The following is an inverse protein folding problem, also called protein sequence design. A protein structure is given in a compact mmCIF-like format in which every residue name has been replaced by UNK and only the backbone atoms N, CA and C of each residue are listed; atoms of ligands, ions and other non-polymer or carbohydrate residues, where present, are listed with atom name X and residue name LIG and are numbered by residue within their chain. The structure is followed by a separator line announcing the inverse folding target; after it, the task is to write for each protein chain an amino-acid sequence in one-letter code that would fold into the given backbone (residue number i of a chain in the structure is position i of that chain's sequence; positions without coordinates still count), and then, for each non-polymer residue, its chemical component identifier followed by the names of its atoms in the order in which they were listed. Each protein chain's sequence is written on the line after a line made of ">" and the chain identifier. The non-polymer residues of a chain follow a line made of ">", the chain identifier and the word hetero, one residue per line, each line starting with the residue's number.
data_IF_832624730222
#
_entry.id   IF_832624730222
#
_cell.length_a   1.000
_cell.length_b   1.000
_cell.length_c   1.000
_cell.angle_alpha   90.00
_cell.angle_beta   90.00
_cell.angle_gamma   90.00
#
_symmetry.space_group_name_H-M   'P 1'
#
loop_
_entity.id
_entity.type
_entity.pdbx_description
1 polymer ?
#
# COMPACT_ATOMS: atom_id res chain seq x y z
N UNK A 1 -16.04 -26.27 34.89
CA UNK A 1 -15.76 -24.94 35.25
C UNK A 1 -13.82 -25.29 35.48
N UNK A 2 -13.08 -24.57 34.84
CA UNK A 2 -12.00 -24.25 34.71
C UNK A 2 -11.84 -23.41 35.93
N UNK A 3 -10.83 -23.98 36.68
CA UNK A 3 -10.35 -23.09 37.58
C UNK A 3 -9.87 -21.81 37.31
N UNK A 4 -10.08 -20.60 37.67
CA UNK A 4 -9.88 -18.95 37.39
C UNK A 4 -8.17 -18.87 36.43
N UNK A 5 -7.14 -19.98 37.58
CA UNK A 5 -5.86 -20.04 37.47
C UNK A 5 -5.53 -20.17 36.08
N UNK A 6 -6.13 -21.48 35.36
CA UNK A 6 -6.41 -22.53 34.68
C UNK A 6 -6.59 -21.88 33.27
N UNK A 7 -7.53 -20.94 33.59
CA UNK A 7 -8.09 -20.13 32.21
C UNK A 7 -6.93 -18.85 32.36
N UNK A 8 -6.26 -18.29 33.08
CA UNK A 8 -5.35 -17.02 32.60
C UNK A 8 -3.83 -17.75 32.11
N UNK A 9 -4.15 -18.77 32.70
CA UNK A 9 -2.11 -19.34 31.52
C UNK A 9 -2.81 -19.75 30.28
N UNK A 10 -3.78 -20.34 30.35
CA UNK A 10 -4.63 -20.39 28.68
C UNK A 10 -4.52 -19.69 27.99
N UNK A 11 -5.20 -18.47 28.78
CA UNK A 11 -5.05 -16.62 28.18
C UNK A 11 -3.50 -16.40 27.69
N UNK A 12 -2.84 -16.56 28.26
CA UNK A 12 -1.65 -15.96 28.91
C UNK A 12 -0.49 -16.95 27.49
N UNK A 13 -0.69 -17.97 27.61
CA UNK A 13 -0.26 -19.13 26.36
C UNK A 13 -0.45 -18.59 24.74
N UNK A 14 -1.81 -18.45 25.08
CA UNK A 14 -2.61 -18.31 23.41
C UNK A 14 -1.89 -16.72 23.37
N UNK A 15 -1.75 -15.72 23.83
CA UNK A 15 -1.05 -14.51 23.99
C UNK A 15 0.26 -14.58 23.69
N UNK A 16 0.90 -15.23 23.73
CA UNK A 16 2.46 -15.71 23.79
C UNK A 16 2.37 -16.16 21.94
N UNK A 17 1.63 -17.15 21.67
CA UNK A 17 1.99 -18.01 20.59
C UNK A 17 1.05 -16.63 19.30
N UNK A 18 0.56 -16.35 19.98
CA UNK A 18 0.10 -15.17 19.17
C UNK A 18 1.11 -14.13 18.79
N UNK A 19 1.80 -13.77 19.40
CA UNK A 19 2.80 -12.60 18.86
C UNK A 19 4.06 -13.26 18.14
N UNK A 20 4.08 -14.47 18.23
CA UNK A 20 5.11 -15.28 17.83
C UNK A 20 4.77 -15.53 16.39
N UNK A 21 3.87 -15.91 16.06
CA UNK A 21 2.91 -15.55 14.69
C UNK A 21 2.93 -14.73 13.45
N UNK A 22 2.97 -13.31 14.63
CA UNK A 22 3.05 -12.09 13.92
C UNK A 22 4.94 -11.70 13.68
N UNK A 23 5.25 -12.50 14.21
CA UNK A 23 6.71 -11.82 13.59
C UNK A 23 7.31 -12.64 12.89
N UNK A 24 6.84 -13.39 12.26
CA UNK A 24 6.83 -14.13 10.81
C UNK A 24 7.36 -13.26 9.91
N UNK A 25 7.23 -12.08 9.69
CA UNK A 25 7.52 -11.31 8.73
C UNK A 25 8.85 -11.23 7.97
N UNK A 26 9.23 -12.12 6.82
CA UNK A 26 10.86 -12.21 6.61
C UNK A 26 11.18 -11.24 5.86
N UNK A 27 11.58 -10.00 6.89
CA UNK A 27 12.17 -8.78 5.94
C UNK A 27 13.41 -9.20 5.84
N UNK A 28 14.24 -7.82 4.79
CA UNK A 28 15.17 -8.18 4.05
C UNK A 28 16.26 -8.74 5.20
N UNK A 29 17.54 -9.23 4.58
CA UNK A 29 18.80 -9.55 5.52
C UNK A 29 19.90 -7.89 5.62
N UNK A 30 19.22 -7.48 6.65
CA UNK A 30 20.53 -6.24 6.55
C UNK A 30 21.83 -6.06 6.65
N UNK A 31 22.33 -6.48 4.98
CA UNK A 31 23.69 -6.44 4.70
C UNK A 31 24.81 -7.80 5.42
N UNK A 32 23.95 -8.09 6.65
CA UNK A 32 24.53 -9.66 7.60
C UNK A 32 24.42 -10.49 6.93
N UNK A 33 23.79 -11.15 5.92
CA UNK A 33 23.65 -12.27 5.25
C UNK A 33 22.67 -12.88 6.31
N UNK A 34 22.39 -13.46 7.08
CA UNK A 34 21.49 -13.70 7.95
C UNK A 34 19.80 -13.23 7.99
N UNK A 35 18.91 -13.94 8.09
CA UNK A 35 17.43 -13.60 8.53
C UNK A 35 17.27 -13.17 9.67
N UNK A 36 16.53 -12.44 10.18
CA UNK A 36 16.00 -11.73 11.62
C UNK A 36 15.68 -12.25 12.28
N UNK A 37 15.02 -13.62 11.79
CA UNK A 37 14.64 -15.03 12.41
C UNK A 37 15.87 -15.84 12.82
N UNK A 38 17.31 -15.91 12.48
CA UNK A 38 18.00 -16.56 12.54
C UNK A 38 19.06 -16.07 13.28
N UNK A 39 19.08 -14.51 13.43
CA UNK A 39 19.69 -13.47 14.66
C UNK A 39 19.25 -13.62 16.06
N UNK A 40 17.70 -13.72 15.93
CA UNK A 40 16.63 -13.55 16.99
C UNK A 40 16.94 -15.33 17.90
N UNK A 41 17.22 -16.32 16.95
CA UNK A 41 17.42 -17.88 17.71
C UNK A 41 18.76 -17.83 18.00
N UNK A 42 19.94 -17.05 17.39
CA UNK A 42 21.45 -17.07 17.74
C UNK A 42 21.45 -16.16 19.05
N UNK A 43 20.62 -14.74 19.59
CA UNK A 43 20.56 -13.87 20.28
C UNK A 43 20.19 -14.85 21.71
N UNK A 44 19.06 -15.47 21.24
CA UNK A 44 17.89 -16.30 22.44
C UNK A 44 19.53 -17.38 22.79
N UNK A 45 19.95 -18.40 22.13
CA UNK A 45 20.53 -18.90 22.10
C UNK A 45 22.16 -18.87 22.97
N UNK A 46 22.48 -17.88 22.96
CA UNK A 46 23.92 -17.09 23.77
C UNK A 46 22.76 -16.16 24.75
N UNK A 47 21.54 -15.75 25.30
CA UNK A 47 21.11 -15.46 26.09
C UNK A 47 20.69 -16.73 27.08
N UNK A 48 20.49 -18.10 26.74
CA UNK A 48 20.22 -18.92 27.71
C UNK A 48 21.56 -19.84 28.32
N UNK A 49 22.70 -19.77 26.66
CA UNK A 49 23.98 -19.80 27.17
C UNK A 49 24.80 -19.28 27.99
N UNK A 50 24.49 -18.07 28.42
CA UNK A 50 24.72 -16.99 29.58
C UNK A 50 24.77 -17.25 31.28
N UNK A 51 23.60 -18.52 31.38
CA UNK A 51 23.37 -19.20 32.52
C UNK A 51 23.88 -19.96 33.28
N UNK A 52 24.64 -20.65 31.92
CA UNK A 52 25.71 -22.19 32.28
C UNK A 52 26.95 -21.13 32.89
N UNK A 53 27.15 -21.36 34.30
CA UNK A 53 27.99 -20.93 34.78
C UNK A 53 29.73 -22.32 34.86
N UNK A 54 29.44 -23.53 34.26
CA UNK A 54 30.07 -24.54 34.48
C UNK A 54 30.83 -24.13 33.09
N UNK A 55 31.85 -24.62 33.15
CA UNK A 55 33.13 -24.89 32.02
C UNK A 55 33.24 -23.34 30.99
N UNK A 56 33.70 -22.23 31.39
CA UNK A 56 34.33 -21.38 30.58
C UNK A 56 35.68 -21.71 30.22
N UNK A 57 36.00 -22.38 28.77
CA UNK A 57 37.30 -22.55 28.99
C UNK A 57 38.01 -21.25 28.65
N UNK A 58 39.19 -21.30 29.75
CA UNK A 58 39.75 -20.09 29.95
C UNK A 58 40.62 -19.95 27.95
N UNK A 59 39.79 -18.33 28.32
CA UNK A 59 40.16 -17.94 26.84
C UNK A 59 41.77 -17.02 26.73
N UNK A 60 43.22 -18.08 26.41
CA UNK A 60 43.99 -17.64 26.13
C UNK A 60 44.11 -16.30 25.49
N UNK A 61 44.04 -14.86 26.33
CA UNK A 61 44.10 -13.81 25.43
C UNK A 61 45.60 -13.32 25.48
N UNK A 62 45.51 -13.36 23.77
CA UNK A 62 46.86 -13.14 23.07
C UNK A 62 46.73 -11.35 23.52
N UNK A 63 48.11 -10.75 24.14
CA UNK A 63 47.53 -9.49 24.36
C UNK A 63 47.50 -8.57 23.16
N UNK A 64 46.35 -7.53 23.56
CA UNK A 64 46.20 -6.43 22.58
C UNK A 64 47.06 -5.77 21.83
N UNK A 65 47.32 -5.53 20.27
CA UNK A 65 48.27 -5.04 19.70
C UNK A 65 48.18 -3.89 20.49
N UNK A 66 49.38 -3.26 20.75
CA UNK A 66 49.52 -1.79 21.08
C UNK A 66 49.27 -0.73 20.20
N UNK A 67 47.92 0.13 20.50
CA UNK A 67 47.58 1.56 20.20
C UNK A 67 48.73 2.03 19.37
N UNK A 68 48.53 1.85 17.78
CA UNK A 68 49.43 2.79 16.86
C UNK A 68 49.03 4.27 17.51
N UNK A 69 50.04 4.79 17.62
CA UNK A 69 49.81 6.00 17.82
C UNK A 69 50.19 6.50 16.88
N UNK A 70 50.19 8.24 16.75
CA UNK A 70 50.67 8.84 15.39
C UNK A 70 52.36 9.61 16.00
N UNK A 71 52.87 9.27 15.25
CA UNK A 71 54.66 10.52 15.30
C UNK A 71 54.32 11.10 16.01
N UNK A 72 53.24 12.53 16.03
CA UNK A 72 53.62 13.11 16.51
C UNK A 72 52.10 13.67 17.22
N UNK A 73 52.69 13.76 18.92
CA UNK A 73 51.16 14.05 19.44
C UNK A 73 51.02 15.19 20.17
N UNK A 74 52.21 16.33 19.78
CA UNK A 74 52.20 17.78 20.11
C UNK A 74 51.19 18.36 19.26
N UNK A 75 50.87 17.96 17.87
CA UNK A 75 50.33 18.63 17.53
C UNK A 75 48.45 18.15 16.96
N UNK A 76 48.29 18.50 17.46
CA UNK A 76 46.58 18.37 17.42
C UNK A 76 45.69 18.38 16.26
N UNK A 77 45.50 17.61 15.52
CA UNK A 77 44.57 17.96 13.83
C UNK A 77 43.47 19.08 14.57
N UNK A 78 43.24 20.14 13.70
CA UNK A 78 42.24 21.06 14.10
C UNK A 78 40.68 20.42 14.17
N UNK A 79 40.54 20.97 15.76
CA UNK A 79 38.91 20.33 16.14
C UNK A 79 37.81 20.46 14.90
N UNK A 80 37.45 19.29 13.99
CA UNK A 80 35.94 19.44 13.34
C UNK A 80 35.53 20.55 13.60
N UNK A 81 34.56 21.46 12.34
CA UNK A 81 33.87 22.64 12.27
C UNK A 81 32.73 21.76 13.28
N UNK A 82 32.08 22.26 14.47
CA UNK A 82 30.45 21.69 14.54
C UNK A 82 29.98 21.90 13.45
N UNK A 83 29.59 20.38 12.95
CA UNK A 83 28.39 19.90 11.77
C UNK A 83 27.14 20.96 12.04
N UNK A 84 27.34 22.08 12.05
CA UNK A 84 25.73 23.37 12.17
C UNK A 84 24.97 22.60 10.95
N UNK A 85 24.04 21.72 11.64
CA UNK A 85 22.83 20.61 11.11
C UNK A 85 21.96 21.99 10.43
N UNK A 86 21.95 22.97 10.49
CA UNK A 86 20.91 24.52 10.10
C UNK A 86 20.91 24.31 8.68
N UNK A 87 22.26 24.20 7.88
CA UNK A 87 22.58 25.14 6.92
C UNK A 87 23.01 23.76 5.87
N UNK A 88 22.66 22.56 6.11
CA UNK A 88 22.98 21.28 4.59
C UNK A 88 21.64 20.91 4.24
N UNK A 89 21.41 21.43 2.59
CA UNK A 89 19.84 21.01 2.33
C UNK A 89 19.37 19.62 2.41
N UNK A 90 20.41 18.74 2.58
CA UNK A 90 20.45 17.17 2.68
C UNK A 90 20.98 17.08 3.70
N UNK A 91 20.56 18.09 5.09
CA UNK A 91 19.94 16.93 6.22
C UNK A 91 18.56 16.59 6.56
N UNK A 92 18.23 15.43 7.24
CA UNK A 92 16.91 15.11 7.05
C UNK A 92 16.09 16.31 7.99
N UNK A 93 15.24 16.70 7.51
CA UNK A 93 14.23 17.10 8.44
C UNK A 93 13.19 16.20 8.71
N UNK A 94 12.74 16.74 10.10
CA UNK A 94 11.46 15.95 10.67
C UNK A 94 10.21 16.25 9.68
N UNK A 95 9.16 14.77 9.39
CA UNK A 95 7.61 15.48 9.28
C UNK A 95 7.14 17.03 9.93
N UNK A 96 7.57 16.77 11.15
CA UNK A 96 6.92 18.37 11.42
C UNK A 96 7.84 19.15 11.05
N UNK A 97 8.81 19.71 11.54
CA UNK A 97 9.86 20.71 10.45
C UNK A 97 9.38 20.57 9.10
N UNK A 98 9.03 19.72 8.35
CA UNK A 98 8.82 20.26 6.81
C UNK A 98 7.51 20.42 6.76
N UNK A 99 6.43 20.37 7.47
CA UNK A 99 4.97 20.48 7.36
C UNK A 99 5.01 21.92 8.11
N UNK A 100 5.73 22.59 8.97
CA UNK A 100 5.70 23.73 9.16
C UNK A 100 6.52 24.53 8.61
N UNK A 101 7.55 24.31 7.57
CA UNK A 101 8.23 24.91 6.52
C UNK A 101 7.07 25.31 5.52
N UNK A 102 6.46 24.14 5.22
CA UNK A 102 5.53 24.29 3.84
C UNK A 102 4.23 25.23 4.26
N UNK A 103 3.85 25.19 5.75
CA UNK A 103 2.96 26.13 5.85
C UNK A 103 3.37 27.49 5.78
N UNK A 104 4.46 28.19 6.86
CA UNK A 104 5.33 28.75 6.85
C UNK A 104 5.86 29.34 4.65
N UNK A 105 6.08 28.43 3.84
CA UNK A 105 6.12 28.91 2.47
C UNK A 105 4.86 29.45 2.14
N UNK A 106 3.61 28.84 2.14
CA UNK A 106 2.05 29.39 1.92
C UNK A 106 1.92 30.76 1.59
N UNK A 107 0.89 30.66 0.77
CA UNK A 107 0.46 32.21 0.63
C UNK A 107 -0.74 33.12 2.12
N UNK A 108 -0.14 33.62 2.40
CA UNK A 108 -0.80 34.11 3.51
C UNK A 108 -1.60 35.68 3.44
N UNK A 109 -1.90 36.01 2.48
CA UNK A 109 -2.08 37.72 1.76
C UNK A 109 -4.02 36.52 1.62
N UNK A 110 -4.36 38.43 2.06
CA UNK A 110 -6.25 37.93 2.12
C UNK A 110 -6.48 38.30 0.41
N UNK A 111 -5.57 38.03 -0.37
CA UNK A 111 -6.04 38.32 -1.80
C UNK A 111 -5.89 37.28 -2.67
N UNK A 112 -6.00 37.19 -3.69
CA UNK A 112 -6.40 36.38 -5.20
C UNK A 112 -4.75 36.07 -5.30
N UNK A 113 -4.66 34.73 -5.02
CA UNK A 113 -3.30 33.77 -5.41
C UNK A 113 -2.75 35.05 -6.44
N UNK A 114 -1.11 35.05 -6.06
CA UNK A 114 -0.43 35.62 -7.79
C UNK A 114 -0.03 34.55 -8.41
N UNK A 115 -0.05 34.81 -9.73
CA UNK A 115 -0.12 33.82 -10.57
C UNK A 115 0.94 32.85 -10.93
N UNK A 116 2.09 33.29 -10.24
CA UNK A 116 3.27 32.38 -10.17
C UNK A 116 3.18 31.63 -9.16
N UNK A 117 2.78 31.90 -8.27
CA UNK A 117 2.46 30.70 -6.53
C UNK A 117 1.00 29.60 -7.30
N UNK A 118 0.42 30.37 -7.83
CA UNK A 118 -0.85 29.13 -8.55
C UNK A 118 -0.25 28.14 -9.58
N UNK A 119 0.86 28.60 -10.18
CA UNK A 119 1.24 27.97 -11.12
C UNK A 119 2.58 27.15 -10.77
N UNK A 120 2.89 27.70 -9.89
CA UNK A 120 4.56 26.80 -9.41
C UNK A 120 4.23 25.08 -8.98
N UNK A 121 4.72 24.28 -9.15
CA UNK A 121 5.15 23.03 -8.93
C UNK A 121 5.24 22.88 -7.16
N UNK A 122 4.25 22.40 -6.92
CA UNK A 122 4.11 21.83 -4.71
C UNK A 122 5.46 21.03 -4.63
N UNK A 123 6.04 21.42 -3.40
CA UNK A 123 7.06 20.33 -3.49
C UNK A 123 6.74 18.66 -3.19
N UNK A 124 7.33 17.78 -3.42
CA UNK A 124 6.64 16.38 -3.39
C UNK A 124 6.34 15.78 -4.38
N UNK A 125 5.36 16.76 -5.25
CA UNK A 125 4.52 16.07 -6.50
C UNK A 125 5.47 15.83 -7.66
N UNK A 126 5.37 14.51 -7.90
CA UNK A 126 6.24 14.08 -9.21
C UNK A 126 5.79 14.34 -10.54
N UNK A 127 6.22 14.62 -11.81
CA UNK A 127 5.75 14.83 -12.75
C UNK A 127 4.61 12.96 -13.07
N UNK A 128 5.44 12.29 -12.75
CA UNK A 128 4.69 10.60 -12.85
C UNK A 128 3.44 10.82 -11.87
N UNK A 129 3.48 11.31 -10.81
CA UNK A 129 2.30 11.80 -10.05
C UNK A 129 1.25 12.55 -10.51
N UNK A 130 1.66 13.32 -10.95
CA UNK A 130 0.56 14.43 -12.06
C UNK A 130 -0.01 13.84 -12.98
N UNK A 131 0.99 12.81 -13.84
CA UNK A 131 0.42 12.22 -14.86
C UNK A 131 -0.74 10.76 -14.64
N UNK A 132 -0.44 10.57 -13.53
CA UNK A 132 -1.37 9.67 -13.06
C UNK A 132 -2.43 9.94 -12.45
N UNK A 133 -2.41 10.98 -12.05
CA UNK A 133 -3.61 11.53 -11.46
C UNK A 133 -4.43 12.61 -11.93
N UNK A 134 -3.87 13.49 -12.87
CA UNK A 134 -4.40 14.12 -14.45
C UNK A 134 -5.27 13.12 -14.91
N UNK A 135 -6.67 12.66 -14.66
CA UNK A 135 -7.42 12.16 -15.59
C UNK A 135 -7.39 13.12 -16.56
N UNK A 136 -7.69 12.48 -17.63
CA UNK A 136 -8.33 13.71 -19.11
C UNK A 136 -9.52 14.16 -18.69
N UNK A 137 -9.22 15.22 -17.83
CA UNK A 137 -9.86 16.80 -17.79
C UNK A 137 -10.74 16.71 -18.79
N UNK A 138 -12.19 16.79 -18.27
CA UNK A 138 -13.26 17.25 -19.40
C UNK A 138 -12.73 19.18 -19.82
N UNK A 139 -12.47 19.03 -21.42
CA UNK A 139 -11.98 20.29 -21.94
C UNK A 139 -13.22 21.04 -21.76
N UNK A 140 -13.55 22.37 -21.14
CA UNK A 140 -14.65 22.97 -21.23
C UNK A 140 -14.83 24.11 -22.37
N UNK A 141 -14.20 23.79 -23.36
CA UNK A 141 -14.08 24.73 -24.32
C UNK A 141 -14.83 23.86 -25.24
N UNK A 142 -15.90 24.99 -25.37
CA UNK A 142 -17.03 24.09 -26.44
C UNK A 142 -17.04 24.90 -28.32
N UNK A 143 -15.80 24.57 -28.47
CA UNK A 143 -15.03 25.05 -29.83
C UNK A 143 -14.25 23.72 -30.30
N UNK A 144 -14.06 22.63 -29.91
CA UNK A 144 -13.67 21.13 -30.66
C UNK A 144 -15.00 20.63 -31.00
N UNK A 145 -14.93 19.98 -32.24
CA UNK A 145 -15.64 18.94 -33.03
C UNK A 145 -15.06 17.37 -32.39
N UNK A 146 -14.81 17.73 -31.55
CA UNK A 146 -13.72 16.64 -30.08
C UNK A 146 -13.91 16.66 -28.71
N UNK A 147 -15.35 16.83 -28.77
CA UNK A 147 -15.21 17.60 -27.42
C UNK A 147 -15.74 16.34 -26.68
N UNK A 148 -14.23 15.39 -26.68
CA UNK A 148 -14.57 13.80 -25.20
C UNK A 148 -15.41 13.05 -25.41
N UNK A 149 -15.91 12.69 -26.02
CA UNK A 149 -17.34 11.72 -26.55
C UNK A 149 -16.91 10.94 -27.41
N UNK A 150 -16.23 9.89 -26.53
CA UNK A 150 -15.25 8.51 -27.25
C UNK A 150 -16.75 8.31 -28.00
N UNK A 151 -15.80 7.63 -29.12
CA UNK A 151 -16.56 7.23 -30.87
C UNK A 151 -17.54 6.17 -30.20
N UNK A 152 -19.31 5.39 -30.74
CA UNK A 152 -19.24 4.23 -30.38
C UNK A 152 -17.93 3.34 -30.54
N UNK A 153 -17.40 3.00 -31.45
CA UNK A 153 -16.42 1.78 -31.05
C UNK A 153 -15.57 2.32 -30.18
N UNK A 154 -15.05 3.45 -29.80
CA UNK A 154 -14.45 3.75 -28.53
C UNK A 154 -14.57 3.10 -27.12
N UNK A 155 -16.27 3.50 -27.34
CA UNK A 155 -16.97 3.06 -25.88
C UNK A 155 -17.56 1.43 -25.61
N UNK A 156 -17.91 0.98 -26.58
CA UNK A 156 -17.59 -0.41 -26.92
C UNK A 156 -16.40 -1.25 -26.47
N UNK A 157 -15.20 -0.96 -27.07
CA UNK A 157 -14.01 -1.43 -26.79
C UNK A 157 -13.53 -0.88 -25.30
N UNK A 158 -13.56 0.13 -24.57
CA UNK A 158 -13.62 0.47 -23.25
C UNK A 158 -14.23 -0.57 -22.42
N UNK A 159 -15.89 -0.29 -23.02
CA UNK A 159 -16.86 -1.25 -21.92
C UNK A 159 -16.62 -2.69 -21.68
N UNK A 160 -15.95 -3.39 -23.10
CA UNK A 160 -16.02 -4.35 -22.99
C UNK A 160 -14.28 -4.79 -22.18
N UNK A 161 -13.25 -4.02 -22.05
CA UNK A 161 -12.21 -3.94 -21.26
C UNK A 161 -12.83 -3.99 -19.75
N UNK A 162 -13.70 -2.47 -19.09
CA UNK A 162 -14.05 -2.78 -17.82
C UNK A 162 -14.84 -3.93 -17.73
N UNK A 163 -15.89 -5.05 -18.59
CA UNK A 163 -16.17 -5.96 -18.38
C UNK A 163 -15.50 -7.19 -18.27
N UNK A 164 -14.58 -7.15 -19.11
CA UNK A 164 -13.59 -8.06 -18.75
C UNK A 164 -12.71 -7.77 -17.08
N UNK A 165 -12.17 -7.23 -17.03
CA UNK A 165 -11.94 -6.52 -15.67
C UNK A 165 -12.65 -6.87 -14.46
N UNK A 166 -13.81 -7.00 -14.61
CA UNK A 166 -14.71 -6.66 -13.37
C UNK A 166 -15.61 -8.40 -13.41
N UNK A 167 -15.18 -9.17 -14.42
CA UNK A 167 -15.47 -10.84 -13.95
C UNK A 167 -14.12 -10.96 -13.63
N UNK A 168 -12.76 -10.65 -14.31
CA UNK A 168 -11.55 -11.12 -13.22
C UNK A 168 -11.51 -10.72 -11.81
N UNK A 169 -11.75 -9.59 -11.97
CA UNK A 169 -11.86 -9.44 -10.18
C UNK A 169 -12.95 -9.81 -9.03
N UNK A 170 -14.59 -10.25 -10.32
CA UNK A 170 -14.97 -10.75 -9.07
C UNK A 170 -15.37 -12.36 -9.14
N UNK A 171 -14.71 -13.38 -10.49
CA UNK A 171 -14.78 -14.36 -10.62
C UNK A 171 -13.32 -15.46 -10.58
N UNK A 172 -12.66 -14.77 -11.31
CA UNK A 172 -11.47 -15.25 -11.56
C UNK A 172 -11.22 -15.26 -12.73
N UNK A 173 -10.37 -16.42 -13.67
CA UNK A 173 -10.28 -16.96 -14.90
C UNK A 173 -10.96 -18.40 -14.29
N UNK A 174 -11.86 -18.55 -15.74
CA UNK A 174 -12.40 -20.17 -15.03
C UNK A 174 -11.43 -21.33 -15.71
N UNK A 175 -10.50 -20.52 -16.39
CA UNK A 175 -9.17 -21.39 -17.54
C UNK A 175 -7.37 -21.35 -17.48
N UNK A 176 -7.58 -20.36 -16.48
CA UNK A 176 -5.74 -19.93 -15.96
C UNK A 176 -6.35 -19.46 -14.64
N UNK A 177 -5.20 -19.85 -14.01
CA UNK A 177 -4.61 -19.03 -12.59
C UNK A 177 -3.56 -18.25 -13.00
N UNK A 178 -4.05 -16.75 -12.33
CA UNK A 178 -3.11 -15.92 -12.37
C UNK A 178 -2.48 -15.57 -10.80
N UNK A 179 -2.88 -16.01 -9.64
CA UNK A 179 -2.19 -16.36 -8.19
C UNK A 179 -2.26 -17.35 -7.98
N UNK A 180 -0.98 -17.39 -6.75
CA UNK A 180 -1.42 -18.69 -6.18
C UNK A 180 -2.27 -19.25 -4.92
N UNK A 181 -2.70 -17.58 -4.77
CA UNK A 181 -3.98 -17.31 -3.41
C UNK A 181 -5.03 -18.52 -4.12
N UNK A 182 -5.29 -18.48 -5.62
CA UNK A 182 -6.65 -18.85 -6.45
C UNK A 182 -6.90 -20.31 -6.28
N UNK A 183 -7.67 -21.13 -6.06
CA UNK A 183 -7.98 -22.27 -5.87
C UNK A 183 -7.59 -23.32 -6.97
N UNK A 184 -7.30 -24.29 -7.23
CA UNK A 184 -6.57 -25.14 -8.53
C UNK A 184 -7.94 -24.98 -9.40
N UNK A 185 -7.78 -25.18 -10.34
CA UNK A 185 -8.72 -25.24 -11.94
C UNK A 185 -9.15 -26.46 -11.85
N UNK A 186 -8.86 -27.40 -10.78
CA UNK A 186 -10.02 -28.68 -10.59
C UNK A 186 -11.53 -28.64 -10.11
N UNK A 187 -10.92 -27.59 -9.23
CA UNK A 187 -12.19 -27.05 -7.89
C UNK A 187 -13.30 -25.87 -8.42
N UNK A 188 -12.58 -25.09 -9.88
CA UNK A 188 -13.60 -24.65 -10.26
C UNK A 188 -14.12 -25.16 -11.83
N UNK A 189 -14.54 -26.24 -12.06
CA UNK A 189 -14.90 -27.17 -13.27
C UNK A 189 -16.62 -27.11 -12.41
N UNK A 190 -17.07 -26.21 -13.20
CA UNK A 190 -18.77 -26.44 -13.25
C UNK A 190 -19.51 -28.15 -13.07
N UNK A 191 -19.94 -28.64 -12.24
CA UNK A 191 -20.63 -29.71 -12.17
C UNK A 191 -20.98 -30.17 -13.90
N UNK A 192 -20.47 -31.30 -14.26
CA UNK A 192 -21.00 -32.04 -15.67
C UNK A 192 -22.96 -31.17 -16.12
N UNK A 193 -23.48 -31.11 -15.26
CA UNK A 193 -24.94 -30.87 -15.68
C UNK A 193 -25.28 -29.10 -14.99
N UNK A 194 -24.12 -28.39 -14.68
CA UNK A 194 -24.24 -27.31 -14.50
C UNK A 194 -24.57 -26.48 -15.68
N UNK A 195 -26.02 -25.28 -16.26
CA UNK A 195 -25.47 -24.52 -17.39
C UNK A 195 -24.24 -23.53 -17.04
N UNK A 196 -23.03 -23.91 -17.99
CA UNK A 196 -22.20 -23.18 -17.94
C UNK A 196 -22.74 -21.75 -19.38
N UNK A 197 -22.05 -20.33 -18.69
CA UNK A 197 -22.66 -19.49 -20.35
C UNK A 197 -24.20 -18.79 -20.10
N UNK A 198 -24.92 -19.75 -19.43
CA UNK A 198 -26.60 -18.65 -19.41
C UNK A 198 -26.67 -17.70 -18.10
N UNK A 199 -26.33 -16.47 -18.25
CA UNK A 199 -26.67 -15.89 -17.19
C UNK A 199 -28.06 -15.39 -16.50
N UNK A 200 -28.88 -16.79 -17.49
CA UNK A 200 -30.13 -15.94 -17.16
C UNK A 200 -30.65 -14.73 -18.19
N UNK A 201 -32.13 -14.63 -17.63
CA UNK A 201 -32.86 -12.95 -18.26
C UNK A 201 -32.46 -12.12 -16.88
N UNK A 202 -31.71 -11.14 -17.37
CA UNK A 202 -31.28 -9.74 -16.73
C UNK A 202 -32.02 -9.25 -15.85
N UNK A 203 -31.81 -8.99 -14.54
CA UNK A 203 -32.66 -9.31 -13.27
C UNK A 203 -33.38 -7.96 -13.73
N UNK A 204 -33.35 -6.80 -14.15
CA UNK A 204 -34.17 -5.47 -15.07
C UNK A 204 -35.28 -6.02 -15.75
N UNK A 205 -35.13 -6.79 -16.87
CA UNK A 205 -36.00 -7.28 -17.90
C UNK A 205 -36.70 -8.02 -16.86
N UNK A 206 -36.12 -9.24 -15.95
CA UNK A 206 -37.48 -9.38 -15.23
C UNK A 206 -38.29 -8.98 -13.81
N UNK A 207 -37.88 -7.57 -13.38
CA UNK A 207 -38.41 -6.76 -12.87
C UNK A 207 -39.16 -5.80 -13.18
N UNK A 208 -39.13 -5.77 -14.85
CA UNK A 208 -39.79 -5.03 -15.81
C UNK A 208 -41.15 -5.82 -16.14
N UNK A 209 -40.57 -7.29 -16.31
CA UNK A 209 -41.85 -8.10 -16.51
C UNK A 209 -42.68 -8.52 -15.20
N UNK A 210 -42.25 -8.49 -13.97
CA UNK A 210 -42.45 -8.87 -12.66
C UNK A 210 -43.70 -7.04 -12.19
N UNK A 211 -42.52 -6.14 -12.62
CA UNK A 211 -43.84 -4.68 -12.72
C UNK A 211 -45.00 -4.55 -13.66
N UNK A 212 -45.17 -5.37 -14.30
CA UNK A 212 -46.43 -6.26 -15.20
C UNK A 212 -46.76 -4.45 -16.17
N UNK A 213 -46.46 -4.38 -17.25
CA UNK A 213 -47.14 -3.19 -17.91
C UNK A 213 -46.89 -2.29 -17.53
N UNK A 214 -45.88 -1.14 -16.52
CA UNK A 214 -46.02 0.07 -16.45
C UNK A 214 -46.41 0.96 -17.39
N UNK A 215 -47.06 2.28 -16.83
CA UNK A 215 -47.36 3.06 -17.58
C UNK A 215 -46.76 3.22 -18.74
N UNK A 216 -47.90 3.23 -20.15
CA UNK A 216 -47.24 3.08 -21.48
C UNK A 216 -46.82 4.36 -21.33
N UNK A 217 -45.60 5.08 -22.05
CA UNK A 217 -45.29 5.66 -23.07
C UNK A 217 -46.24 7.20 -23.08
N UNK A 218 -47.58 6.51 -23.33
CA UNK A 218 -49.07 7.19 -23.68
C UNK A 218 -49.32 7.80 -22.66
N UNK A 219 -49.28 6.93 -21.18
CA UNK A 219 -49.87 7.28 -20.18
C UNK A 219 -49.27 8.42 -19.44
N UNK A 220 -47.92 8.52 -19.83
CA UNK A 220 -46.78 9.33 -19.25
C UNK A 220 -46.80 10.28 -19.80
N UNK A 221 -47.25 10.37 -20.83
CA UNK A 221 -47.52 11.85 -22.00
C UNK A 221 -48.91 12.73 -21.51
N UNK A 222 -50.03 11.42 -21.21
CA UNK A 222 -51.48 12.19 -20.58
C UNK A 222 -50.77 12.69 -19.14
N UNK A 223 -50.17 12.10 -18.43
CA UNK A 223 -50.19 13.03 -17.17
C UNK A 223 -48.87 14.53 -16.91
N UNK A 224 -48.58 14.49 -18.37
CA UNK A 224 -47.74 15.67 -18.73
C UNK A 224 -48.55 16.96 -19.67
N UNK A 225 -49.56 16.48 -19.54
CA UNK A 225 -50.57 17.46 -20.22
C UNK A 225 -51.90 17.80 -19.61
N UNK A 226 -52.21 19.02 -19.17
CA UNK A 226 -53.12 19.57 -18.25
C UNK A 226 -54.60 19.31 -18.40
N UNK A 227 -54.66 18.62 -19.21
CA UNK A 227 -56.56 18.74 -20.01
C UNK A 227 -57.25 17.56 -19.53
#
# INVERSE_FOLDING_TARGET
>A
MMPNTARKVVIAAVLVMGCLSLGGCLGPTYGTGKSQGETLFDDMNNFVSLGDTGDRKSIAYTPRQELVKPENTSVLPAPQVARNTTGDPNWPESPEERSKRIQAAAYQGDGPLPAEFATSRKEGVTQGYLDRTSGSGYAFNKNSDEAGVLSPAELKSRSELLQARLKERNQGSPTQRRYLSEPPLTYREPAASAPVGDPGEDEETKARRLRGNGPGVLDKIGELLPF
#
